data_IF_978084693041
#
_entry.id   IF_978084693041
#
_cell.length_a   1.000
_cell.length_b   1.000
_cell.length_c   1.000
_cell.angle_alpha   90.00
_cell.angle_beta   90.00
_cell.angle_gamma   90.00
#
_symmetry.space_group_name_H-M   'P 1'
#
loop_
_entity.id
_entity.type
_entity.pdbx_description
1 polymer ?
#
# COMPACT_ATOMS: atom_id res chain seq x y z
N UNK A 1 4.56 -15.42 18.17
CA UNK A 1 3.23 -14.57 18.74
C UNK A 1 2.51 -16.12 18.68
N UNK A 2 1.65 -16.54 20.30
CA UNK A 2 0.77 -17.80 20.52
C UNK A 2 -0.29 -17.96 19.81
N UNK A 3 -0.06 -18.22 18.34
CA UNK A 3 -1.93 -18.22 17.61
C UNK A 3 -1.91 -19.79 16.96
N UNK A 4 -3.05 -20.00 17.05
CA UNK A 4 -3.13 -21.55 16.65
C UNK A 4 -2.82 -21.55 14.72
N UNK A 5 -2.98 -22.73 14.25
CA UNK A 5 -2.97 -22.22 12.99
C UNK A 5 -3.80 -22.27 11.92
N UNK A 6 -5.27 -21.85 12.37
CA UNK A 6 -6.32 -21.11 12.22
C UNK A 6 -6.54 -19.96 12.29
N UNK A 7 -6.00 -19.59 13.35
CA UNK A 7 -5.78 -18.33 13.53
C UNK A 7 -4.76 -17.28 12.84
N UNK A 8 -3.33 -18.26 12.41
CA UNK A 8 -2.49 -17.37 11.77
C UNK A 8 -2.91 -17.67 10.23
N UNK A 9 -3.83 -18.68 9.61
CA UNK A 9 -4.23 -18.22 8.60
C UNK A 9 -5.59 -17.34 7.70
N UNK A 10 -6.35 -17.04 9.28
CA UNK A 10 -7.23 -15.55 8.72
C UNK A 10 -6.06 -14.44 9.39
N UNK A 11 -5.29 -14.24 10.14
CA UNK A 11 -4.43 -13.54 10.34
C UNK A 11 -3.74 -12.98 8.85
N UNK A 12 -3.29 -14.10 8.29
CA UNK A 12 -2.64 -13.72 6.94
C UNK A 12 -3.67 -13.27 5.93
N UNK A 13 -4.72 -13.46 6.00
CA UNK A 13 -5.58 -13.26 4.73
C UNK A 13 -5.76 -11.74 5.39
N UNK A 14 -6.12 -11.14 6.47
CA UNK A 14 -6.60 -10.37 6.73
C UNK A 14 -5.33 -9.09 6.30
N UNK A 15 -4.14 -9.44 6.51
CA UNK A 15 -3.34 -8.98 6.10
C UNK A 15 -3.00 -8.43 4.44
N UNK A 16 -3.21 -9.76 4.20
CA UNK A 16 -2.76 -9.62 2.84
C UNK A 16 -4.28 -8.34 2.41
N UNK A 17 -5.56 -8.99 2.76
CA UNK A 17 -6.90 -8.03 2.20
C UNK A 17 -6.16 -6.76 2.23
N UNK A 18 -5.32 -5.95 3.62
CA UNK A 18 -5.30 -4.68 3.62
C UNK A 18 -4.10 -3.98 2.75
N UNK A 19 -3.49 -5.48 2.69
CA UNK A 19 -2.20 -4.54 1.66
C UNK A 19 -2.74 -4.82 0.70
N UNK A 20 -3.50 -5.53 -0.47
CA UNK A 20 -3.90 -5.50 -1.68
C UNK A 20 -4.92 -3.46 -1.41
N UNK A 21 -5.93 -3.48 -0.56
CA UNK A 21 -6.36 -2.13 0.21
C UNK A 21 -5.27 -0.91 -0.43
N UNK A 22 -4.43 -0.95 0.27
CA UNK A 22 -3.18 -0.23 0.28
C UNK A 22 -2.19 0.19 -1.16
N UNK A 23 -2.10 -0.73 -1.59
CA UNK A 23 -1.70 -0.98 -3.21
C UNK A 23 -2.53 -0.23 -4.31
N UNK A 24 -3.87 -0.55 -4.28
CA UNK A 24 -4.81 0.14 -5.15
C UNK A 24 -5.14 1.51 -4.70
N UNK A 25 -4.91 2.29 -3.28
CA UNK A 25 -5.41 3.74 -2.85
C UNK A 25 -3.62 3.99 -3.45
N UNK A 26 -2.37 3.79 -3.22
CA UNK A 26 -1.47 4.13 -4.16
C UNK A 26 -1.50 4.36 -5.24
N UNK A 27 -2.08 3.07 -6.09
CA UNK A 27 -2.05 3.00 -7.61
C UNK A 27 -3.50 4.52 -8.22
N UNK A 28 -3.85 4.47 -7.38
CA UNK A 28 -4.96 5.63 -7.47
C UNK A 28 -4.53 6.97 -7.19
N UNK A 29 -3.59 6.96 -6.08
CA UNK A 29 -2.95 8.12 -5.82
C UNK A 29 -2.14 8.91 -6.96
N UNK A 30 -1.44 7.98 -7.43
CA UNK A 30 -0.45 8.19 -8.73
C UNK A 30 -1.09 8.23 -9.85
N UNK A 31 -2.29 8.19 -10.15
CA UNK A 31 -3.19 8.44 -11.31
C UNK A 31 -3.83 9.41 -10.89
N UNK A 32 -3.98 10.08 -9.73
CA UNK A 32 -5.18 10.68 -9.93
C UNK A 32 -4.77 11.88 -8.87
N UNK A 33 -3.82 11.93 -8.59
CA UNK A 33 -3.44 13.48 -7.44
C UNK A 33 -2.56 14.28 -8.53
N UNK A 34 -2.86 15.64 -8.38
CA UNK A 34 -3.05 16.74 -9.08
C UNK A 34 -1.60 17.60 -8.96
N UNK A 35 -0.86 17.42 -7.65
CA UNK A 35 0.71 17.80 -7.46
C UNK A 35 1.15 16.46 -6.84
N UNK A 36 2.92 16.72 -6.58
CA UNK A 36 3.63 15.99 -5.86
C UNK A 36 3.00 15.97 -4.26
N UNK A 37 2.87 17.26 -3.96
CA UNK A 37 2.55 17.53 -2.46
C UNK A 37 1.43 16.87 -1.66
N UNK A 38 0.32 16.60 -3.40
CA UNK A 38 -0.82 15.65 -2.45
C UNK A 38 -0.41 14.69 -2.43
N UNK A 39 -0.15 13.74 -3.38
CA UNK A 39 0.60 12.06 -2.94
C UNK A 39 1.36 12.52 -1.82
N UNK A 40 2.28 13.14 -1.79
CA UNK A 40 3.22 12.58 -0.17
C UNK A 40 2.12 12.87 0.87
N UNK A 41 1.42 13.81 0.83
CA UNK A 41 0.06 14.07 1.98
C UNK A 41 -0.41 12.92 2.14
N UNK A 42 -1.34 11.95 1.24
CA UNK A 42 -1.73 10.89 1.46
C UNK A 42 -0.36 9.58 2.23
N UNK A 43 0.54 9.68 1.50
CA UNK A 43 1.54 8.88 1.94
C UNK A 43 1.93 9.31 3.49
N UNK A 44 2.19 10.21 3.76
CA UNK A 44 2.58 10.21 5.34
C UNK A 44 0.99 9.72 6.02
N UNK A 45 -0.39 10.56 5.86
CA UNK A 45 -1.24 10.48 6.55
C UNK A 45 -1.92 9.30 6.79
N UNK A 46 -1.70 8.31 5.40
CA UNK A 46 -2.39 7.03 5.71
C UNK A 46 -1.41 5.78 5.17
N UNK A 47 -0.28 6.16 3.88
CA UNK A 47 0.51 4.51 3.60
C UNK A 47 1.40 4.81 5.13
N UNK A 48 2.57 5.34 5.53
CA UNK A 48 3.69 5.23 6.05
C UNK A 48 2.59 4.69 7.67
N UNK A 49 1.42 5.14 8.34
CA UNK A 49 1.49 4.54 9.61
C UNK A 49 0.93 3.20 9.19
N UNK A 50 0.18 2.90 8.25
CA UNK A 50 -0.66 1.34 7.86
C UNK A 50 0.75 0.52 7.46
N UNK A 51 1.71 0.97 7.12
CA UNK A 51 2.82 0.34 6.65
C UNK A 51 3.20 -0.21 7.67
N UNK A 52 3.63 0.62 8.69
CA UNK A 52 4.51 0.21 9.67
C UNK A 52 4.24 -0.38 10.86
N UNK A 53 2.67 -0.78 10.46
CA UNK A 53 1.81 -1.74 11.48
C UNK A 53 1.25 -2.98 10.63
N UNK A 54 1.68 -3.02 9.48
CA UNK A 54 1.84 -4.55 8.92
C UNK A 54 2.94 -4.87 8.44
N UNK A 55 3.94 -4.30 8.71
CA UNK A 55 5.40 -4.70 8.71
C UNK A 55 5.61 -5.08 10.37
N UNK A 56 5.40 -4.59 11.50
CA UNK A 56 5.86 -5.42 12.76
C UNK A 56 4.29 -5.97 12.78
N UNK A 57 3.13 -6.78 12.76
CA UNK A 57 2.81 -8.15 12.39
C UNK A 57 3.43 -8.69 11.36
N UNK A 58 3.89 -8.74 10.90
CA UNK A 58 4.65 -9.76 9.51
C UNK A 58 5.81 -9.99 10.36
N UNK A 59 6.77 -9.26 10.29
CA UNK A 59 7.55 -9.44 11.80
C UNK A 59 7.36 -10.55 12.82
N UNK A 60 6.38 -10.38 13.69
CA UNK A 60 5.83 -11.03 14.11
C UNK A 60 5.64 -12.36 13.74
N UNK A 61 4.96 -12.51 12.72
CA UNK A 61 4.26 -13.45 12.30
C UNK A 61 5.19 -14.82 11.09
N UNK A 62 6.18 -14.10 11.00
CA UNK A 62 7.05 -14.50 10.22
C UNK A 62 8.21 -15.11 11.13
N UNK A 63 8.41 -14.57 12.23
CA UNK A 63 8.97 -15.27 13.44
C UNK A 63 9.12 -17.08 13.69
N UNK A 64 7.44 -17.58 13.33
CA UNK A 64 7.40 -19.47 13.44
C UNK A 64 7.86 -19.66 11.97
N UNK A 65 7.16 -19.30 11.01
CA UNK A 65 7.47 -19.55 9.63
C UNK A 65 7.76 -18.32 8.59
N UNK A 66 8.75 -18.38 8.29
CA UNK A 66 9.21 -17.37 7.61
C UNK A 66 9.35 -17.49 6.22
N UNK A 67 9.45 -19.23 5.72
CA UNK A 67 9.90 -18.95 4.50
C UNK A 67 8.08 -19.68 3.58
N UNK A 68 7.42 -19.50 4.79
CA UNK A 68 5.66 -19.76 4.14
C UNK A 68 5.36 -18.87 2.76
N UNK A 69 4.75 -19.71 1.79
CA UNK A 69 4.82 -18.93 0.61
C UNK A 69 3.78 -17.43 1.05
N UNK A 70 2.83 -17.85 1.91
CA UNK A 70 2.09 -16.13 2.21
C UNK A 70 2.91 -15.15 2.54
N UNK A 71 3.48 -15.31 3.82
CA UNK A 71 4.75 -14.78 3.88
C UNK A 71 5.21 -13.81 2.91
N UNK A 72 6.47 -14.53 2.56
CA UNK A 72 7.24 -13.97 1.30
C UNK A 72 5.76 -13.09 0.41
N UNK A 73 5.32 -13.60 0.03
CA UNK A 73 4.25 -12.50 -0.80
C UNK A 73 3.83 -11.32 0.23
N UNK A 74 3.01 -11.15 1.26
CA UNK A 74 3.07 -10.01 2.05
C UNK A 74 4.66 -9.45 2.06
N UNK A 75 5.45 -10.09 2.15
CA UNK A 75 6.89 -9.16 2.50
C UNK A 75 7.16 -8.57 0.86
N UNK A 76 6.80 -9.38 0.18
CA UNK A 76 7.03 -8.64 -1.85
C UNK A 76 6.00 -7.32 -1.59
N UNK A 77 4.79 -7.21 -1.40
CA UNK A 77 3.82 -6.15 -1.36
C UNK A 77 4.63 -5.48 -0.02
N UNK A 78 4.65 -5.66 1.08
CA UNK A 78 5.29 -4.46 1.62
C UNK A 78 6.39 -3.51 0.97
N UNK A 79 7.43 -4.35 0.57
CA UNK A 79 8.08 -3.59 -0.08
C UNK A 79 7.87 -2.97 -1.41
N UNK A 80 7.20 -3.05 -2.34
CA UNK A 80 6.23 -2.37 -2.95
C UNK A 80 5.54 -0.90 -2.43
N UNK A 81 5.05 -0.96 -1.44
CA UNK A 81 4.29 -0.26 -0.61
C UNK A 81 5.81 0.99 0.19
N UNK A 82 6.95 -0.05 0.38
CA UNK A 82 7.54 0.97 1.00
C UNK A 82 8.02 1.87 -0.48
N UNK A 83 8.36 1.14 -1.94
CA UNK A 83 8.86 2.18 -2.83
C UNK A 83 8.01 3.06 -3.15
N UNK A 84 6.91 2.66 -2.87
CA UNK A 84 5.53 3.75 -3.08
C UNK A 84 6.25 5.12 -1.78
N UNK A 85 6.11 4.70 -0.92
CA UNK A 85 6.49 6.33 -0.10
C UNK A 85 7.55 6.71 -0.53
N UNK A 86 8.31 6.43 -1.22
CA UNK A 86 9.37 7.67 -1.88
C UNK A 86 9.25 7.96 -3.46
N UNK A 87 7.89 7.57 -3.84
CA UNK A 87 7.54 7.71 -5.53
C UNK A 87 7.41 9.11 -5.83
N UNK A 88 8.14 9.58 -7.20
CA UNK A 88 7.70 10.71 -7.52
C UNK A 88 7.11 10.84 -8.75
N UNK A 89 5.47 10.91 -9.07
CA UNK A 89 4.77 11.60 -9.96
C UNK A 89 5.54 11.95 -11.01
N UNK A 90 5.68 11.37 -12.17
CA UNK A 90 5.55 12.08 -13.81
C UNK A 90 5.26 12.93 -14.00
N UNK A 91 5.98 14.19 -14.94
CA UNK A 91 4.91 14.84 -15.40
C UNK A 91 3.36 14.57 -16.37
N UNK A 92 3.77 13.31 -16.65
CA UNK A 92 2.41 12.79 -17.75
C UNK A 92 1.50 12.48 -16.78
N UNK A 93 1.56 11.87 -15.67
CA UNK A 93 0.81 11.29 -14.62
C UNK A 93 0.25 12.82 -14.05
N UNK A 94 0.83 13.90 -14.15
CA UNK A 94 0.19 14.73 -13.42
C UNK A 94 -0.62 15.81 -14.55
N UNK A 95 -0.21 15.76 -15.83
CA UNK A 95 -0.56 16.24 -17.09
C UNK A 95 -2.46 15.47 -16.92
N UNK A 96 -2.41 14.14 -17.33
CA UNK A 96 -3.71 13.22 -17.06
C UNK A 96 -4.89 13.53 -16.09
N UNK A 97 -3.44 13.80 -14.57
CA UNK A 97 -4.99 13.95 -13.85
C UNK A 97 -5.97 15.76 -13.54
N UNK A 98 -4.95 16.21 -14.16
CA UNK A 98 -5.48 17.62 -14.63
C UNK A 98 -6.00 17.72 -15.85
N UNK A 99 -6.37 17.02 -16.70
CA UNK A 99 -6.67 17.14 -18.17
C UNK A 99 -8.09 16.63 -17.53
N UNK A 100 -8.16 14.88 -17.01
CA UNK A 100 -9.52 15.02 -16.03
C UNK A 100 -10.19 15.64 -15.52
N UNK A 101 -9.99 16.32 -14.28
CA UNK A 101 -10.19 17.39 -13.33
C UNK A 101 -11.58 18.60 -14.52
N UNK A 102 -10.45 19.04 -15.32
CA UNK A 102 -10.76 20.35 -16.29
C UNK A 102 -11.75 19.81 -16.78
N UNK A 103 -12.16 18.28 -17.89
CA UNK A 103 -12.79 17.72 -18.37
C UNK A 103 -14.25 17.48 -17.72
N UNK A 104 -14.25 17.30 -16.47
CA UNK A 104 -15.18 17.05 -15.48
C UNK A 104 -16.28 17.97 -15.45
N UNK A 105 -15.24 19.37 -14.90
CA UNK A 105 -15.74 20.20 -14.94
C UNK A 105 -16.75 21.25 -16.20
N UNK A 106 -16.53 20.68 -17.29
CA UNK A 106 -17.21 21.36 -18.91
C UNK A 106 -18.32 20.31 -18.88
N UNK A 107 -18.27 19.50 -18.23
CA UNK A 107 -19.57 18.57 -18.71
C UNK A 107 -20.70 19.01 -18.01
#
# INVERSE_FOLDING_TARGET
>A
MDLTTTETDYLLDLLTTKLFELLSRVTRWQTHSLSQAQYDQQVEETLQPNLTILQGLLEKLSADQPDAPQVIALQQGLDKLQTATTYQLTTTQLAQANAHRFNRHHR
#
